data_IF_147694834081
#
_entry.id   IF_147694834081
#
_cell.length_a   1.000
_cell.length_b   1.000
_cell.length_c   1.000
_cell.angle_alpha   90.00
_cell.angle_beta   90.00
_cell.angle_gamma   90.00
#
_symmetry.space_group_name_H-M   'P 1'
#
loop_
_entity.id
_entity.type
_entity.pdbx_description
1 polymer ?
#
# COMPACT_ATOMS: atom_id res chain seq x y z
N UNK A 1 -9.68 -30.21 20.34
CA UNK A 1 -11.12 -29.62 21.25
C UNK A 1 -10.98 -28.77 22.41
N UNK A 2 -10.38 -30.08 23.43
CA UNK A 2 -9.76 -29.81 24.97
C UNK A 2 -9.29 -28.51 24.79
N UNK A 3 -8.21 -28.48 24.02
CA UNK A 3 -7.45 -27.20 24.11
C UNK A 3 -7.66 -26.04 23.57
N UNK A 4 -9.16 -25.90 23.11
CA UNK A 4 -9.72 -24.96 22.17
C UNK A 4 -10.44 -24.14 23.08
N UNK A 5 -10.93 -25.25 24.33
CA UNK A 5 -12.03 -24.85 25.26
C UNK A 5 -11.33 -23.52 26.54
N UNK A 6 -10.54 -24.70 26.51
CA UNK A 6 -9.14 -23.86 27.82
C UNK A 6 -8.57 -22.91 27.28
N UNK A 7 -8.11 -22.61 25.83
CA UNK A 7 -7.75 -21.12 25.81
C UNK A 7 -8.87 -20.03 25.76
N UNK A 8 -10.49 -20.45 25.59
CA UNK A 8 -11.19 -19.84 25.28
C UNK A 8 -11.78 -19.22 26.77
N UNK A 9 -11.16 -20.26 27.82
CA UNK A 9 -11.39 -19.55 29.40
C UNK A 9 -11.12 -18.94 29.44
N UNK A 10 -9.65 -19.13 29.02
CA UNK A 10 -8.21 -17.93 29.75
C UNK A 10 -8.46 -16.85 28.80
N UNK A 11 -9.05 -16.95 27.76
CA UNK A 11 -9.55 -15.27 27.25
C UNK A 11 -10.68 -14.81 28.17
N UNK A 12 -11.89 -15.49 28.43
CA UNK A 12 -12.46 -14.66 29.13
C UNK A 12 -12.40 -14.11 30.77
N UNK A 13 -11.01 -14.62 31.02
CA UNK A 13 -11.10 -14.46 32.62
C UNK A 13 -9.97 -13.27 31.87
N UNK A 14 -8.95 -13.05 30.78
CA UNK A 14 -8.10 -11.86 31.09
C UNK A 14 -8.21 -11.09 29.76
N UNK A 15 -9.06 -11.19 29.00
CA UNK A 15 -9.10 -10.39 27.81
C UNK A 15 -9.90 -9.39 27.89
N UNK A 16 -10.02 -8.42 29.23
CA UNK A 16 -11.01 -7.47 29.59
C UNK A 16 -10.67 -6.19 29.53
N UNK A 17 -8.96 -5.46 28.71
CA UNK A 17 -9.06 -4.39 28.52
C UNK A 17 -9.72 -3.74 27.22
N UNK A 18 -10.24 -4.69 26.61
CA UNK A 18 -11.13 -4.14 25.18
C UNK A 18 -12.44 -4.71 25.43
N UNK A 19 -13.20 -3.82 25.63
CA UNK A 19 -14.63 -3.88 25.64
C UNK A 19 -15.23 -4.61 24.88
N UNK A 20 -15.36 -4.33 23.62
CA UNK A 20 -15.88 -5.47 22.26
C UNK A 20 -15.39 -6.51 22.23
N UNK A 21 -13.69 -6.75 22.46
CA UNK A 21 -13.39 -8.00 22.75
C UNK A 21 -14.28 -8.90 23.74
N UNK A 22 -14.27 -8.57 25.05
CA UNK A 22 -15.14 -9.44 26.38
C UNK A 22 -16.22 -8.66 26.04
N UNK A 23 -17.01 -8.62 25.43
CA UNK A 23 -18.79 -8.16 24.87
C UNK A 23 -18.52 -9.21 24.04
N UNK A 24 -17.88 -9.79 22.97
CA UNK A 24 -18.09 -10.69 22.16
C UNK A 24 -17.93 -11.96 22.77
N UNK A 25 -16.65 -12.03 23.35
CA UNK A 25 -16.05 -13.24 23.59
C UNK A 25 -17.37 -13.94 24.42
N UNK A 26 -18.83 -13.64 25.57
CA UNK A 26 -19.46 -14.06 26.03
C UNK A 26 -20.54 -14.52 25.08
N UNK A 27 -20.57 -14.41 23.85
CA UNK A 27 -21.35 -14.43 23.12
C UNK A 27 -21.21 -15.32 21.80
N UNK A 28 -20.22 -16.19 21.95
CA UNK A 28 -19.62 -17.04 21.00
C UNK A 28 -20.40 -18.49 21.00
N UNK A 29 -20.83 -18.87 20.10
CA UNK A 29 -21.06 -20.47 20.22
C UNK A 29 -20.03 -21.37 19.74
N UNK A 30 -20.28 -22.53 20.04
CA UNK A 30 -19.11 -23.84 19.44
C UNK A 30 -18.18 -23.55 18.91
N UNK A 31 -19.23 -23.21 17.58
CA UNK A 31 -18.23 -23.03 16.19
C UNK A 31 -17.87 -22.19 15.85
N UNK A 32 -18.37 -20.82 16.85
CA UNK A 32 -17.41 -19.70 16.65
C UNK A 32 -16.27 -19.37 17.11
N UNK A 33 -16.42 -20.68 18.40
CA UNK A 33 -15.38 -20.43 19.44
C UNK A 33 -14.02 -21.44 18.48
N UNK A 34 -14.36 -22.42 17.95
CA UNK A 34 -13.36 -23.26 17.12
C UNK A 34 -12.88 -21.87 16.20
N UNK A 35 -13.42 -21.83 15.54
CA UNK A 35 -13.26 -20.51 14.45
C UNK A 35 -12.19 -19.75 14.52
N UNK A 36 -11.97 -19.08 16.01
CA UNK A 36 -11.44 -18.07 16.44
C UNK A 36 -10.09 -18.72 17.29
N UNK A 37 -10.28 -19.90 17.82
CA UNK A 37 -9.33 -19.98 18.47
C UNK A 37 -8.53 -21.72 18.19
N UNK A 38 -8.39 -22.14 17.23
CA UNK A 38 -8.30 -23.11 16.41
C UNK A 38 -6.60 -23.26 16.36
N UNK A 39 -5.90 -21.61 16.24
CA UNK A 39 -4.91 -21.65 15.91
C UNK A 39 -4.54 -20.11 16.34
N UNK A 40 -3.30 -19.78 16.49
CA UNK A 40 -2.95 -18.25 16.25
C UNK A 40 -3.09 -17.64 15.15
N UNK A 41 -3.25 -16.58 14.74
CA UNK A 41 -3.17 -15.72 14.15
C UNK A 41 -1.74 -16.05 12.99
N UNK A 42 -1.63 -16.02 11.75
CA UNK A 42 -0.61 -16.38 11.17
C UNK A 42 0.61 -15.04 11.02
N UNK A 43 1.39 -14.76 11.94
CA UNK A 43 2.46 -14.07 11.15
C UNK A 43 2.84 -14.07 9.66
N UNK A 44 2.44 -13.88 8.85
CA UNK A 44 3.05 -13.85 7.29
C UNK A 44 4.40 -13.89 6.92
N UNK A 45 4.47 -13.63 5.75
CA UNK A 45 5.48 -13.21 5.12
C UNK A 45 5.82 -11.43 4.97
N UNK A 46 5.41 -10.77 5.89
CA UNK A 46 5.30 -9.87 5.74
C UNK A 46 4.45 -8.96 6.85
N UNK A 47 3.87 -9.76 7.60
CA UNK A 47 2.83 -9.32 8.80
C UNK A 47 1.88 -10.20 9.40
N UNK A 48 1.04 -9.41 10.22
CA UNK A 48 -0.48 -10.03 10.38
C UNK A 48 -1.44 -9.63 9.29
N UNK A 49 -2.50 -10.64 9.07
CA UNK A 49 -4.00 -10.44 8.44
C UNK A 49 -4.92 -11.33 9.14
N UNK A 50 -5.96 -10.73 9.19
CA UNK A 50 -6.93 -11.30 10.11
C UNK A 50 -8.38 -10.70 10.00
N UNK A 51 -9.71 -11.43 10.48
CA UNK A 51 -10.77 -10.81 10.57
C UNK A 51 -10.56 -10.27 12.05
N UNK A 52 -11.36 -9.12 12.51
CA UNK A 52 -11.13 -8.06 13.42
C UNK A 52 -12.02 -9.31 14.60
N UNK A 53 -11.69 -9.46 15.73
CA UNK A 53 -12.50 -10.15 16.78
C UNK A 53 -11.92 -10.60 17.92
N UNK A 54 -12.80 -11.23 18.88
CA UNK A 54 -12.40 -12.05 19.65
C UNK A 54 -11.29 -13.47 19.50
N UNK A 55 -10.23 -13.83 19.71
CA UNK A 55 -9.74 -14.80 20.05
C UNK A 55 -8.14 -14.74 19.50
N UNK A 56 -7.34 -16.19 19.55
CA UNK A 56 -5.97 -16.16 18.92
C UNK A 56 -6.01 -16.17 17.28
N UNK A 57 -7.06 -16.36 16.56
CA UNK A 57 -7.10 -16.52 15.29
C UNK A 57 -7.82 -14.94 14.99
N UNK A 58 -7.61 -13.84 15.60
CA UNK A 58 -8.05 -12.52 15.33
C UNK A 58 -7.54 -11.68 15.34
N UNK A 59 -7.71 -10.51 14.15
CA UNK A 59 -6.87 -8.90 14.86
C UNK A 59 -7.85 -8.62 16.08
N UNK A 60 -7.07 -8.04 16.81
CA UNK A 60 -7.20 -7.31 18.18
C UNK A 60 -6.34 -7.20 18.83
N UNK A 61 -6.74 -6.23 20.00
CA UNK A 61 -5.23 -5.41 20.56
C UNK A 61 -4.67 -6.40 21.07
N UNK A 62 -4.28 -7.64 21.76
CA UNK A 62 -4.02 -8.88 22.18
C UNK A 62 -2.82 -8.95 21.02
N UNK A 63 -3.58 -9.70 20.50
CA UNK A 63 -2.67 -10.27 19.00
C UNK A 63 -2.28 -9.37 18.03
N UNK A 64 -2.27 -7.92 17.94
CA UNK A 64 -1.16 -6.90 17.99
C UNK A 64 -0.56 -6.44 18.55
N UNK A 65 -0.49 -6.48 19.79
CA UNK A 65 0.72 -6.34 21.04
C UNK A 65 1.48 -7.15 21.20
N UNK A 66 0.93 -8.48 20.68
CA UNK A 66 1.72 -9.63 20.77
C UNK A 66 2.86 -9.53 19.74
N UNK A 67 2.34 -9.52 18.83
CA UNK A 67 3.23 -9.28 17.54
C UNK A 67 4.23 -8.15 17.47
N UNK A 68 3.93 -7.20 18.11
CA UNK A 68 4.86 -6.09 18.27
C UNK A 68 5.83 -5.84 19.70
N UNK A 69 5.25 -6.81 20.74
CA UNK A 69 6.49 -7.52 21.47
C UNK A 69 7.25 -8.25 20.63
N UNK A 70 7.12 -8.74 20.26
CA UNK A 70 8.02 -9.96 19.21
C UNK A 70 8.87 -9.33 18.70
N UNK A 71 8.19 -8.10 17.69
CA UNK A 71 8.99 -6.87 16.72
C UNK A 71 10.19 -6.24 17.57
N UNK A 72 9.32 -5.83 18.75
CA UNK A 72 10.41 -4.85 19.60
C UNK A 72 11.46 -5.69 20.16
N UNK A 73 11.30 -7.16 20.18
CA UNK A 73 12.28 -8.00 21.17
C UNK A 73 13.68 -8.50 19.86
N UNK A 74 12.65 -8.36 18.45
CA UNK A 74 14.19 -8.84 17.40
C UNK A 74 14.67 -7.08 16.89
N UNK A 75 14.19 -6.29 17.11
CA UNK A 75 14.33 -4.84 17.13
C UNK A 75 16.14 -4.57 18.20
N UNK A 76 15.78 -4.93 19.60
CA UNK A 76 16.82 -4.86 20.27
C UNK A 76 17.82 -5.80 20.44
N UNK A 77 17.80 -6.83 19.64
CA UNK A 77 18.85 -7.89 19.37
C UNK A 77 19.61 -7.46 18.11
N UNK A 78 18.75 -6.79 17.47
CA UNK A 78 19.61 -6.53 16.12
C UNK A 78 20.22 -4.86 15.84
N UNK A 79 19.34 -3.67 16.71
CA UNK A 79 19.53 -2.19 16.68
C UNK A 79 20.43 -1.70 17.93
N UNK A 80 21.27 -1.09 18.35
CA UNK A 80 21.51 -0.41 19.46
C UNK A 80 20.63 0.52 20.08
N UNK A 81 20.20 1.39 19.09
CA UNK A 81 18.85 2.32 19.29
C UNK A 81 17.37 1.75 18.67
N UNK A 82 17.05 1.03 18.50
CA UNK A 82 15.64 0.64 17.97
C UNK A 82 14.96 1.85 17.73
N UNK A 83 14.14 1.71 16.79
CA UNK A 83 12.97 2.81 16.50
C UNK A 83 12.58 2.67 15.15
N UNK A 84 10.73 2.63 15.25
CA UNK A 84 10.01 2.55 14.63
C UNK A 84 9.07 3.64 14.22
N UNK A 85 8.71 3.27 13.02
CA UNK A 85 7.58 3.86 11.89
C UNK A 85 6.13 3.82 11.55
N UNK A 86 5.47 4.27 12.51
CA UNK A 86 3.65 3.71 12.46
C UNK A 86 3.19 4.70 11.36
N UNK A 87 2.29 4.03 10.67
CA UNK A 87 0.73 4.41 9.77
C UNK A 87 0.09 3.53 10.06
N UNK A 88 -1.21 3.95 9.72
CA UNK A 88 -2.05 3.61 9.55
C UNK A 88 -3.40 4.20 8.60
N UNK A 89 -4.76 3.05 8.37
CA UNK A 89 -5.32 3.58 7.67
C UNK A 89 -6.75 3.68 7.98
N UNK A 90 -7.75 3.87 6.69
CA UNK A 90 -9.14 4.25 7.45
C UNK A 90 -9.79 3.26 7.64
N UNK A 91 -9.41 2.11 7.82
CA UNK A 91 -10.01 0.80 8.85
C UNK A 91 -10.48 1.07 10.03
N UNK A 92 -11.66 0.23 10.49
CA UNK A 92 -12.11 -0.15 11.68
C UNK A 92 -10.67 -0.84 12.52
N UNK A 93 -10.93 0.05 14.16
CA UNK A 93 -9.52 0.05 14.96
C UNK A 93 -8.21 0.13 14.51
N UNK A 94 -7.98 0.49 13.38
CA UNK A 94 -6.49 0.97 12.58
C UNK A 94 -5.76 1.98 13.03
N UNK A 95 -6.14 3.00 13.73
CA UNK A 95 -5.92 4.06 15.09
C UNK A 95 -5.56 3.62 16.06
N UNK A 96 -6.59 2.38 16.37
CA UNK A 96 -6.56 1.81 17.99
C UNK A 96 -5.20 0.86 18.00
N UNK A 97 -5.21 -0.03 17.07
CA UNK A 97 -4.41 -0.88 16.53
C UNK A 97 -2.62 -0.39 16.10
N UNK A 98 -2.75 0.95 15.94
CA UNK A 98 -1.23 1.15 15.47
C UNK A 98 -0.90 2.25 17.46
N UNK A 99 -2.30 2.76 17.79
CA UNK A 99 -1.80 2.88 19.25
C UNK A 99 -0.73 1.81 20.26
N UNK A 100 -1.56 0.66 20.47
CA UNK A 100 -1.26 -0.13 20.72
C UNK A 100 0.07 -0.69 20.59
N UNK A 101 0.28 -0.75 19.27
CA UNK A 101 1.66 -1.06 19.04
C UNK A 101 2.52 -0.26 19.54
N UNK A 102 2.39 1.31 19.03
CA UNK A 102 3.33 2.41 19.64
C UNK A 102 3.32 2.11 21.35
N UNK A 103 2.27 2.30 21.58
CA UNK A 103 2.78 1.38 23.67
C UNK A 103 4.07 0.16 24.03
N UNK A 104 3.50 -0.92 22.81
CA UNK A 104 4.02 -1.63 23.44
C UNK A 104 5.80 -1.92 22.84
N UNK A 105 6.27 -0.72 21.86
CA UNK A 105 7.17 -0.38 21.48
C UNK A 105 7.85 0.46 22.48
N UNK A 106 7.32 1.71 22.76
CA UNK A 106 7.71 2.46 23.84
C UNK A 106 7.84 1.78 25.11
N UNK A 107 7.14 0.88 25.93
CA UNK A 107 7.07 0.13 27.00
C UNK A 107 8.83 -0.71 27.17
N UNK A 108 8.99 -1.10 25.77
CA UNK A 108 10.02 -2.21 25.60
C UNK A 108 11.58 -1.09 25.05
N UNK A 109 11.20 -0.06 24.99
CA UNK A 109 12.78 0.97 24.70
C UNK A 109 13.04 1.72 23.63
N UNK A 110 12.03 0.86 22.39
CA UNK A 110 12.11 1.42 21.67
C UNK A 110 11.43 2.46 20.83
N UNK A 111 11.99 3.67 20.37
CA UNK A 111 11.75 4.95 20.10
C UNK A 111 10.41 4.92 19.06
N UNK A 112 9.55 5.65 19.21
CA UNK A 112 7.74 5.65 18.21
C UNK A 112 8.18 7.13 17.55
N UNK A 113 8.10 7.02 16.16
CA UNK A 113 7.50 7.75 15.59
C UNK A 113 5.84 7.81 14.33
N UNK A 114 5.42 8.14 14.97
CA UNK A 114 3.70 7.25 14.65
C UNK A 114 3.43 8.92 13.48
N UNK A 115 2.44 8.51 12.56
CA UNK A 115 1.75 9.43 11.81
C UNK A 115 0.30 9.85 12.52
N UNK A 116 -0.12 11.30 12.93
CA UNK A 116 -0.58 11.76 13.77
C UNK A 116 -2.16 11.55 13.34
N UNK A 117 -2.08 11.41 11.87
CA UNK A 117 -3.42 10.72 11.02
C UNK A 117 -3.00 10.08 10.07
N UNK A 118 -4.06 8.94 9.61
CA UNK A 118 -3.97 8.17 9.16
C UNK A 118 -3.34 8.70 7.87
N UNK A 119 -2.48 7.53 7.25
CA UNK A 119 -1.82 8.11 5.62
C UNK A 119 -1.38 6.93 4.73
N UNK A 120 -1.03 6.91 3.55
CA UNK A 120 -1.09 5.81 2.28
C UNK A 120 0.25 5.25 3.04
N UNK A 121 0.32 3.81 3.23
CA UNK A 121 1.18 3.02 2.91
C UNK A 121 2.84 3.30 2.28
N UNK A 122 2.86 3.99 1.16
CA UNK A 122 4.40 4.71 1.01
C UNK A 122 5.00 5.39 1.32
N UNK A 123 3.83 6.42 2.51
CA UNK A 123 4.51 6.71 3.63
C UNK A 123 5.24 6.26 4.64
N UNK A 124 4.59 5.66 4.98
CA UNK A 124 5.44 4.50 6.37
C UNK A 124 6.89 4.23 5.59
N UNK A 125 6.71 3.30 3.99
CA UNK A 125 8.21 3.21 3.11
C UNK A 125 9.29 4.20 3.38
N UNK A 126 8.60 5.47 2.79
CA UNK A 126 9.31 7.02 3.16
C UNK A 126 9.48 7.30 4.64
N UNK A 127 8.86 7.02 5.62
CA UNK A 127 9.52 7.86 6.74
C UNK A 127 9.89 6.68 7.85
N UNK A 128 10.05 5.77 7.06
CA UNK A 128 11.36 4.75 7.91
C UNK A 128 13.10 4.77 6.95
N UNK A 129 12.61 5.61 6.12
CA UNK A 129 13.58 5.52 5.62
C UNK A 129 14.17 7.30 5.34
N UNK A 130 13.44 7.99 5.59
CA UNK A 130 13.46 9.57 6.14
C UNK A 130 14.11 9.94 7.28
N UNK A 131 13.47 9.23 8.29
CA UNK A 131 13.86 9.29 9.68
C UNK A 131 15.08 8.01 10.55
N UNK A 132 15.50 7.24 9.21
CA UNK A 132 16.57 6.46 9.67
C UNK A 132 15.78 5.43 10.73
N UNK A 133 14.72 4.89 10.28
CA UNK A 133 14.07 4.07 11.91
C UNK A 133 14.79 2.76 11.40
N UNK A 134 14.42 1.74 12.83
CA UNK A 134 14.72 0.83 12.01
C UNK A 134 14.27 -0.27 11.76
N UNK A 135 12.57 -0.23 11.97
CA UNK A 135 11.82 -0.41 11.28
C UNK A 135 10.25 0.33 10.73
N UNK A 136 9.66 -0.35 10.09
CA UNK A 136 8.02 0.68 9.75
C UNK A 136 7.08 -0.81 10.20
N UNK A 137 5.93 -0.02 10.29
CA UNK A 137 5.15 -0.55 10.88
C UNK A 137 3.61 -0.12 9.99
N UNK A 138 2.57 -1.11 8.95
CA UNK A 138 1.85 -0.37 8.87
C UNK A 138 0.77 -0.90 9.48
N UNK A 139 -0.54 -0.61 9.81
CA UNK A 139 -1.79 -1.35 10.12
C UNK A 139 -3.40 -1.22 8.86
N UNK A 140 -3.08 -2.16 8.22
CA UNK A 140 -3.56 -2.08 6.98
C UNK A 140 -3.99 -3.06 6.85
N UNK A 141 -5.24 -3.88 5.77
CA UNK A 141 -5.61 -4.89 5.00
C UNK A 141 -5.72 -4.11 3.63
N UNK A 142 -5.57 -3.15 2.99
CA UNK A 142 -5.43 -2.95 1.86
C UNK A 142 -6.69 -2.88 1.48
N UNK A 143 -7.66 -3.55 0.12
CA UNK A 143 -8.63 -3.30 -0.57
C UNK A 143 -9.32 -4.61 0.16
N UNK A 144 -9.12 -5.70 1.19
CA UNK A 144 -10.49 -6.49 1.88
C UNK A 144 -11.17 -5.87 2.47
N UNK A 145 -12.19 -6.67 2.03
CA UNK A 145 -13.77 -6.04 3.21
C UNK A 145 -13.72 -5.86 4.55
N UNK A 146 -14.35 -5.25 5.00
CA UNK A 146 -14.50 -4.15 5.85
C UNK A 146 -13.84 -4.62 7.49
N UNK A 147 -14.69 -6.19 7.41
CA UNK A 147 -14.33 -6.86 8.65
C UNK A 147 -12.87 -7.18 9.00
N UNK A 148 -11.91 -7.33 7.66
CA UNK A 148 -10.84 -7.18 7.87
C UNK A 148 -9.66 -6.03 8.39
N UNK A 149 -8.32 -6.39 8.90
CA UNK A 149 -7.55 -5.78 9.24
C UNK A 149 -6.32 -6.23 9.09
N UNK A 150 -5.19 -5.67 9.35
CA UNK A 150 -3.45 -6.32 9.31
C UNK A 150 -2.37 -5.55 9.90
N UNK A 151 -1.29 -5.94 10.01
CA UNK A 151 -0.15 -5.48 10.67
C UNK A 151 0.87 -5.76 9.41
N UNK A 152 1.69 -4.92 8.15
CA UNK A 152 2.55 -5.14 7.40
C UNK A 152 3.56 -4.62 8.62
N UNK A 153 4.80 -4.95 8.30
CA UNK A 153 6.29 -4.68 9.27
C UNK A 153 7.49 -4.40 7.36
N UNK A 154 7.86 -3.26 7.65
CA UNK A 154 8.94 -2.67 6.74
C UNK A 154 10.22 -3.33 7.62
N UNK A 155 11.21 -3.03 6.98
CA UNK A 155 13.11 -3.47 7.08
C UNK A 155 13.79 -2.02 7.16
N UNK A 156 14.65 -1.49 7.73
CA UNK A 156 15.08 -0.19 7.92
C UNK A 156 15.23 0.23 6.33
N UNK A 157 15.25 -0.24 5.24
CA UNK A 157 15.59 -0.05 4.07
C UNK A 157 14.13 0.40 3.82
N UNK A 158 12.76 0.73 4.50
CA UNK A 158 11.69 0.69 3.60
C UNK A 158 10.71 -0.48 3.30
N UNK A 159 11.48 -1.56 2.71
CA UNK A 159 10.91 -2.51 1.96
C UNK A 159 9.94 -3.20 3.23
N UNK A 160 9.39 -3.99 2.40
CA UNK A 160 8.36 -4.95 3.07
C UNK A 160 9.50 -6.34 3.65
N UNK A 161 9.51 -6.39 4.47
CA UNK A 161 10.34 -7.66 5.51
C UNK A 161 10.57 -8.91 4.59
N UNK A 162 11.59 -9.49 4.04
CA UNK A 162 11.60 -10.64 3.98
C UNK A 162 11.08 -12.28 4.25
N UNK A 163 11.14 -13.32 3.88
CA UNK A 163 10.71 -14.22 4.21
C UNK A 163 11.56 -15.15 5.25
N UNK A 164 12.93 -14.61 5.64
CA UNK A 164 14.24 -14.96 6.57
C UNK A 164 14.13 -14.05 7.71
N UNK A 165 13.66 -12.35 7.68
CA UNK A 165 13.36 -12.13 8.43
C UNK A 165 11.95 -12.14 9.20
N UNK A 166 10.95 -12.13 8.30
CA UNK A 166 9.51 -12.83 9.20
C UNK A 166 9.78 -13.92 9.94
N UNK A 167 10.44 -14.88 9.83
CA UNK A 167 10.87 -15.83 10.48
C UNK A 167 11.85 -15.94 11.83
N UNK A 168 12.74 -14.81 11.18
CA UNK A 168 13.50 -14.53 12.59
C UNK A 168 12.28 -13.51 13.71
N UNK A 169 11.43 -12.57 13.93
CA UNK A 169 10.53 -11.70 14.29
C UNK A 169 9.30 -13.36 15.03
N UNK A 170 8.61 -13.89 13.68
CA UNK A 170 7.98 -15.47 14.31
C UNK A 170 8.78 -15.91 15.50
N UNK A 171 9.80 -16.06 15.38
CA UNK A 171 10.43 -16.83 16.55
C UNK A 171 10.82 -16.39 17.64
N UNK A 172 11.10 -14.72 17.59
CA UNK A 172 10.26 -14.12 18.81
C UNK A 172 9.19 -14.35 19.33
N UNK A 173 8.27 -13.72 18.92
CA UNK A 173 6.34 -13.94 18.96
C UNK A 173 6.29 -15.24 19.19
N UNK A 174 6.58 -16.52 18.84
CA UNK A 174 6.01 -17.82 19.12
C UNK A 174 6.90 -18.20 20.83
N UNK A 175 7.84 -17.21 21.71
CA UNK A 175 7.92 -17.57 23.10
C UNK A 175 7.06 -16.96 23.90
N UNK A 176 6.51 -15.76 23.46
CA UNK A 176 5.12 -14.84 24.07
C UNK A 176 4.02 -15.67 24.37
N UNK A 177 3.48 -15.55 25.91
CA UNK A 177 2.31 -15.72 26.59
C UNK A 177 1.70 -14.26 26.23
N UNK A 178 0.74 -14.53 25.46
CA UNK A 178 -0.55 -13.00 25.15
C UNK A 178 -0.35 -11.96 26.09
N UNK A 179 -0.54 -12.73 27.77
CA UNK A 179 -0.98 -12.05 28.51
C UNK A 179 -0.01 -11.78 29.54
N UNK A 180 0.84 -12.98 29.64
CA UNK A 180 2.19 -12.64 30.50
C UNK A 180 3.37 -11.93 30.23
N UNK A 181 3.55 -12.38 28.78
CA UNK A 181 5.14 -11.55 28.51
C UNK A 181 5.15 -10.19 27.41
N UNK A 182 3.58 -9.47 27.44
CA UNK A 182 3.75 -9.15 26.67
C UNK A 182 3.69 -7.21 27.20
N UNK A 183 4.84 -6.43 27.07
CA UNK A 183 4.90 -4.89 27.89
C UNK A 183 4.02 -4.18 27.24
N UNK A 184 3.07 -3.46 28.13
CA UNK A 184 2.71 -2.01 27.29
C UNK A 184 2.89 -0.96 28.26
N UNK A 185 2.63 0.38 27.69
CA UNK A 185 2.24 1.55 28.31
C UNK A 185 1.45 2.54 27.53
N UNK A 186 0.94 3.13 28.35
CA UNK A 186 -0.24 4.21 27.92
C UNK A 186 0.41 5.27 26.91
N UNK A 187 -0.29 5.56 25.91
CA UNK A 187 -0.08 6.08 24.35
C UNK A 187 0.23 7.55 24.88
N UNK A 188 -0.92 7.68 25.87
CA UNK A 188 -0.43 9.72 25.69
C UNK A 188 0.70 10.07 27.07
N UNK A 189 0.90 9.11 27.55
CA UNK A 189 1.87 8.63 28.50
C UNK A 189 3.53 8.68 27.90
N UNK A 190 3.32 8.30 26.78
CA UNK A 190 4.28 7.83 25.93
C UNK A 190 4.46 9.41 25.13
N UNK A 191 3.58 9.93 24.67
CA UNK A 191 3.71 11.12 23.83
C UNK A 191 4.09 12.39 24.92
N UNK A 192 3.85 11.96 26.25
CA UNK A 192 4.49 13.38 27.34
C UNK A 192 5.82 12.81 27.56
N UNK A 193 6.44 11.87 27.89
CA UNK A 193 7.55 11.56 28.50
C UNK A 193 8.37 11.32 27.07
N UNK A 194 7.90 12.07 25.77
CA UNK A 194 8.54 11.60 24.13
C UNK A 194 9.32 10.42 23.75
N UNK A 195 9.32 9.13 24.42
CA UNK A 195 9.31 8.08 24.05
C UNK A 195 8.50 7.79 22.87
N UNK A 196 7.00 8.28 22.66
CA UNK A 196 6.44 8.28 21.26
C UNK A 196 6.63 9.81 20.95
N UNK A 197 6.57 10.02 19.35
CA UNK A 197 6.77 11.32 19.06
C UNK A 197 6.14 11.36 17.55
N UNK A 198 5.59 12.54 17.54
CA UNK A 198 4.53 12.25 16.00
C UNK A 198 5.41 12.50 14.89
N UNK A 199 4.88 12.08 13.61
CA UNK A 199 6.03 12.46 12.21
C UNK A 199 5.71 13.71 11.73
N UNK A 200 6.65 14.84 12.04
CA UNK A 200 6.05 15.98 11.74
C UNK A 200 5.55 16.22 10.51
N UNK A 201 5.40 17.20 9.62
CA UNK A 201 4.16 17.46 8.52
C UNK A 201 5.52 17.43 7.54
N UNK A 202 6.84 18.35 7.72
CA UNK A 202 7.58 18.15 6.54
C UNK A 202 8.11 16.67 6.03
N UNK A 203 8.06 15.46 6.86
CA UNK A 203 8.26 14.55 6.05
C UNK A 203 7.12 14.30 5.04
N UNK A 204 6.12 14.76 5.93
CA UNK A 204 4.76 14.57 4.61
C UNK A 204 5.23 15.56 3.28
N UNK A 205 5.57 16.27 3.22
CA UNK A 205 6.25 17.70 2.85
C UNK A 205 7.34 16.84 1.67
N UNK A 206 7.92 16.46 2.40
CA UNK A 206 9.04 15.68 1.89
C UNK A 206 9.01 14.67 0.63
N UNK A 207 7.69 13.57 1.04
CA UNK A 207 7.36 12.50 0.47
C UNK A 207 6.64 13.35 -0.86
N UNK A 208 5.67 14.21 -0.66
CA UNK A 208 4.98 14.64 -2.11
C UNK A 208 5.82 15.53 -2.58
N UNK A 209 6.95 16.03 -2.65
CA UNK A 209 8.12 16.42 -3.43
C UNK A 209 8.85 15.56 -4.02
N UNK A 210 8.89 14.36 -3.36
CA UNK A 210 9.23 13.35 -4.48
C UNK A 210 8.63 12.51 -5.26
N UNK A 211 7.22 12.65 -5.36
CA UNK A 211 6.26 12.24 -6.21
C UNK A 211 6.39 13.20 -7.26
N UNK A 212 6.22 14.50 -6.90
CA UNK A 212 6.74 15.24 -7.73
C UNK A 212 7.59 15.31 -8.74
N UNK A 213 8.57 15.05 -7.85
CA UNK A 213 10.25 14.68 -9.28
C UNK A 213 9.67 13.89 -9.84
N UNK A 214 9.27 12.80 -9.72
CA UNK A 214 9.18 11.44 -11.02
C UNK A 214 8.51 12.16 -12.34
N UNK A 215 8.11 13.39 -12.16
CA UNK A 215 7.75 13.71 -13.14
C UNK A 215 8.78 13.95 -14.74
N UNK A 216 8.31 13.28 -15.65
CA UNK A 216 9.32 12.99 -17.16
C UNK A 216 9.00 14.12 -18.26
N UNK A 217 8.26 15.00 -17.85
CA UNK A 217 7.83 16.02 -19.02
C UNK A 217 9.16 16.70 -18.96
N UNK A 218 10.18 16.79 -18.05
CA UNK A 218 11.37 17.74 -18.25
C UNK A 218 11.14 18.99 -19.18
N UNK A 219 9.97 20.15 -18.84
CA UNK A 219 9.82 21.41 -19.37
C UNK A 219 9.09 21.44 -20.34
N UNK A 220 8.54 20.34 -20.68
CA UNK A 220 7.52 20.29 -21.54
C UNK A 220 5.82 20.51 -21.07
N UNK A 221 5.24 21.66 -22.13
CA UNK A 221 4.13 21.96 -22.06
C UNK A 221 2.83 20.98 -22.03
N UNK A 222 1.82 20.58 -21.40
CA UNK A 222 0.97 19.86 -21.24
C UNK A 222 -0.04 20.42 -21.05
N UNK A 223 -1.38 20.04 -21.34
CA UNK A 223 -2.81 20.09 -21.00
C UNK A 223 -3.28 19.88 -19.71
N UNK A 224 -3.10 20.53 -18.68
CA UNK A 224 -3.43 20.18 -17.40
C UNK A 224 -5.12 20.70 -16.68
N UNK A 225 -5.81 21.40 -17.58
CA UNK A 225 -6.93 21.31 -17.45
C UNK A 225 -7.69 20.27 -17.97
N UNK A 226 -7.45 19.17 -17.89
CA UNK A 226 -8.22 17.61 -18.05
C UNK A 226 -9.26 17.56 -16.58
N UNK A 227 -10.25 17.37 -16.95
CA UNK A 227 -11.32 16.94 -16.17
C UNK A 227 -11.20 15.19 -15.80
N UNK A 228 -10.89 15.60 -14.18
CA UNK A 228 -10.50 14.01 -13.12
C UNK A 228 -11.22 13.99 -12.24
N UNK A 229 -12.05 12.61 -12.43
CA UNK A 229 -12.79 12.16 -11.14
C UNK A 229 -11.89 11.29 -10.39
N UNK A 230 -12.08 11.82 -9.41
CA UNK A 230 -11.16 10.78 -8.40
C UNK A 230 -11.72 10.69 -6.91
N UNK A 231 -11.71 8.90 -6.87
CA UNK A 231 -12.10 8.43 -5.97
C UNK A 231 -11.43 7.81 -4.97
N UNK A 232 -11.10 8.12 -3.66
CA UNK A 232 -10.22 7.45 -2.34
C UNK A 232 -10.57 6.35 -2.17
N UNK A 233 -12.06 5.76 -2.98
CA UNK A 233 -12.55 4.82 -2.20
C UNK A 233 -12.48 4.59 -0.37
N UNK A 234 -13.16 5.55 0.16
CA UNK A 234 -13.23 6.07 1.65
C UNK A 234 -11.71 5.67 2.21
N UNK A 235 -10.62 5.95 1.87
CA UNK A 235 -9.33 5.22 2.00
C UNK A 235 -8.56 6.77 2.48
N UNK A 236 -6.85 6.47 2.38
CA UNK A 236 -6.13 7.35 2.57
C UNK A 236 -5.81 8.34 1.24
N UNK A 237 -6.17 8.37 -0.01
CA UNK A 237 -5.46 8.79 -0.59
C UNK A 237 -5.91 10.48 -1.12
N UNK A 238 -7.39 10.51 -0.56
CA UNK A 238 -7.29 12.08 -0.44
C UNK A 238 -6.89 13.44 -0.85
N UNK A 239 -5.89 13.17 0.57
CA UNK A 239 -5.25 14.63 0.91
C UNK A 239 -3.69 14.33 0.23
N UNK A 240 -2.65 13.15 0.04
CA UNK A 240 -1.84 13.37 -0.57
C UNK A 240 -1.90 13.34 -2.20
N UNK A 241 -2.83 12.55 -3.04
CA UNK A 241 -2.87 12.70 -4.01
C UNK A 241 -3.45 13.82 -4.69
N UNK A 242 -4.60 14.36 -4.16
CA UNK A 242 -5.48 16.15 -4.45
C UNK A 242 -4.67 16.79 -4.28
N UNK A 243 -3.13 16.87 -3.26
CA UNK A 243 -2.40 17.97 -2.87
C UNK A 243 -1.70 17.46 -3.89
N UNK A 244 -0.68 16.71 -4.33
CA UNK A 244 0.11 16.27 -5.15
C UNK A 244 -0.35 16.86 -6.87
N UNK A 245 -1.26 16.76 -7.37
CA UNK A 245 -2.14 17.00 -8.54
C UNK A 245 -2.29 18.34 -8.37
N UNK A 246 -2.84 19.18 -7.32
CA UNK A 246 -2.53 20.81 -7.32
C UNK A 246 -1.54 21.20 -7.26
N UNK A 247 -1.03 20.79 -6.79
CA UNK A 247 0.71 21.50 -6.96
C UNK A 247 1.66 21.18 -7.89
N UNK A 248 1.22 20.32 -8.80
CA UNK A 248 1.47 19.53 -10.27
C UNK A 248 0.70 20.62 -11.14
N UNK A 249 -0.41 21.47 -10.68
CA UNK A 249 -0.95 22.52 -11.96
C UNK A 249 -2.98 21.68 -12.16
N UNK A 250 -2.57 20.29 -11.82
CA UNK A 250 -3.77 19.74 -11.99
C UNK A 250 -5.46 20.68 -11.19
N UNK A 251 -5.73 21.24 -11.65
CA UNK A 251 -6.57 21.75 -10.65
C UNK A 251 -8.56 21.37 -11.06
N UNK A 252 -8.77 20.98 -11.81
CA UNK A 252 -10.20 20.21 -12.16
C UNK A 252 -9.95 18.81 -12.15
N UNK A 253 -10.47 18.83 -10.80
CA UNK A 253 -10.87 17.34 -10.21
C UNK A 253 -12.23 17.73 -9.38
N UNK A 254 -12.90 16.79 -9.54
CA UNK A 254 -13.89 16.48 -8.74
C UNK A 254 -13.84 15.00 -8.16
N UNK A 255 -13.80 15.27 -6.82
CA UNK A 255 -14.02 14.05 -5.66
C UNK A 255 -15.13 13.23 -5.58
N UNK A 256 -15.08 11.65 -6.02
CA UNK A 256 -16.36 11.32 -5.36
C UNK A 256 -16.91 11.15 -4.22
N UNK A 257 -18.39 12.42 -4.25
CA UNK A 257 -18.32 13.01 -2.14
C UNK A 257 -18.60 11.84 -1.26
N UNK A 258 -19.33 10.61 -1.75
CA UNK A 258 -19.74 9.30 -0.82
C UNK A 258 -18.09 7.96 -0.50
N UNK A 259 -17.15 9.19 -1.42
CA UNK A 259 -16.30 8.28 -1.36
C UNK A 259 -14.75 8.79 -0.65
N UNK A 260 -15.04 10.27 -0.29
CA UNK A 260 -14.51 11.23 0.31
C UNK A 260 -13.71 10.74 1.36
N UNK A 261 -14.80 10.74 2.06
CA UNK A 261 -14.20 10.63 3.80
C UNK A 261 -13.61 9.49 4.04
N UNK A 262 -12.93 9.37 4.69
CA UNK A 262 -12.36 7.87 5.42
C UNK A 262 -13.58 7.00 6.06
N UNK A 263 -13.93 5.80 5.57
CA UNK A 263 -14.57 5.25 6.30
C UNK A 263 -14.44 3.24 6.27
N UNK A 264 -13.98 2.98 7.12
CA UNK A 264 -13.91 1.79 7.78
C UNK A 264 -14.38 0.58 7.41
N UNK A 265 -15.86 1.04 7.03
CA UNK A 265 -17.05 0.04 6.69
C UNK A 265 -17.24 0.09 5.34
N UNK A 266 -16.67 1.03 4.50
CA UNK A 266 -16.57 1.41 3.01
C UNK A 266 -18.11 0.68 2.83
N UNK A 267 -19.14 2.18 2.93
CA UNK A 267 -20.86 1.77 2.47
C UNK A 267 -20.87 1.82 1.50
N UNK A 268 -20.27 2.42 0.42
CA UNK A 268 -20.93 2.49 -1.24
C UNK A 268 -19.95 1.44 -1.65
N UNK A 269 -19.09 0.75 -1.60
CA UNK A 269 -18.36 -0.19 -1.66
C UNK A 269 -17.23 -1.32 -0.99
N UNK A 270 -18.02 -2.61 -0.32
CA UNK A 270 -17.84 -3.44 0.29
C UNK A 270 -16.69 -4.34 -0.37
N UNK A 271 -15.91 -4.29 -1.00
CA UNK A 271 -14.57 -4.60 -1.75
C UNK A 271 -13.87 -3.66 -2.66
N UNK A 272 -13.32 -2.37 -1.56
CA UNK A 272 -12.74 -1.31 -2.19
C UNK A 272 -11.37 -1.40 -2.91
N UNK A 273 -11.54 -2.07 -3.70
CA UNK A 273 -10.25 -2.79 -4.66
C UNK A 273 -10.52 -1.92 -6.26
N UNK A 274 -10.14 -0.52 -6.58
CA UNK A 274 -9.84 -0.49 -8.17
C UNK A 274 -9.86 -1.20 -9.21
N UNK A 275 -9.50 -2.16 -8.75
CA UNK A 275 -9.76 -3.34 -9.92
C UNK A 275 -10.71 -4.21 -10.37
N UNK A 276 -11.81 -3.58 -9.21
CA UNK A 276 -12.78 -4.42 -9.45
C UNK A 276 -14.43 -3.63 -10.26
N UNK A 277 -15.20 -3.94 -11.33
CA UNK A 277 -15.93 -2.77 -11.74
C UNK A 277 -16.74 -1.93 -10.74
N UNK A 278 -17.29 -3.10 -9.79
CA UNK A 278 -18.29 -2.13 -8.76
C UNK A 278 -17.64 -1.17 -7.95
N UNK A 279 -16.15 -1.24 -7.30
CA UNK A 279 -15.46 -0.53 -6.71
C UNK A 279 -15.30 1.08 -7.72
N UNK A 280 -15.40 0.70 -9.29
CA UNK A 280 -15.44 1.84 -9.96
C UNK A 280 -16.50 2.29 -10.10
N UNK A 281 -18.31 2.20 -10.07
CA UNK A 281 -18.96 2.06 -10.65
C UNK A 281 -19.56 3.25 -10.16
N UNK A 282 -19.45 3.97 -9.26
CA UNK A 282 -20.01 5.33 -8.57
C UNK A 282 -18.60 6.54 -9.32
N UNK A 283 -17.78 6.21 -9.56
CA UNK A 283 -16.46 7.29 -10.17
C UNK A 283 -17.13 7.22 -10.96
N UNK A 284 -17.51 6.39 -12.27
CA UNK A 284 -18.08 6.50 -13.60
C UNK A 284 -19.31 6.72 -13.96
N UNK A 285 -20.30 6.82 -12.56
CA UNK A 285 -21.35 7.29 -12.60
C UNK A 285 -20.95 9.25 -12.31
N UNK A 286 -20.20 9.66 -11.62
CA UNK A 286 -19.71 10.79 -11.16
C UNK A 286 -19.08 11.30 -12.88
N UNK A 287 -18.05 10.55 -13.36
CA UNK A 287 -17.49 10.92 -14.71
C UNK A 287 -18.56 11.11 -15.79
N UNK A 288 -19.47 10.35 -15.94
CA UNK A 288 -20.56 10.84 -17.22
C UNK A 288 -21.10 12.06 -16.47
N UNK A 289 -22.05 11.98 -15.96
CA UNK A 289 -22.29 13.91 -15.09
C UNK A 289 -21.31 14.73 -15.55
N UNK A 290 -20.39 14.76 -14.94
CA UNK A 290 -19.14 15.93 -15.34
C UNK A 290 -18.38 15.70 -16.36
N UNK A 291 -18.92 14.80 -17.87
CA UNK A 291 -17.72 14.73 -18.59
C UNK A 291 -16.63 14.72 -18.39
N UNK A 292 -15.91 13.79 -17.73
CA UNK A 292 -14.29 13.89 -16.72
C UNK A 292 -13.95 13.19 -18.47
N UNK A 293 -12.64 13.17 -18.17
CA UNK A 293 -11.74 12.93 -18.95
C UNK A 293 -10.98 11.73 -18.75
N UNK A 294 -10.95 11.59 -17.15
CA UNK A 294 -10.22 10.46 -16.92
C UNK A 294 -10.70 10.09 -15.23
N UNK A 295 -10.99 9.09 -15.22
CA UNK A 295 -11.86 8.99 -13.69
C UNK A 295 -10.26 8.02 -12.98
N UNK A 296 -10.31 8.25 -11.67
CA UNK A 296 -8.67 7.67 -10.58
C UNK A 296 -9.55 7.20 -9.72
N UNK A 297 -9.21 6.15 -9.41
CA UNK A 297 -9.86 5.48 -8.02
C UNK A 297 -8.17 4.58 -6.99
N UNK A 298 -7.98 4.79 -5.88
CA UNK A 298 -6.96 4.27 -5.04
C UNK A 298 -7.66 3.40 -3.75
N UNK A 299 -6.94 2.71 -3.89
CA UNK A 299 -7.59 1.65 -2.50
C UNK A 299 -7.32 2.24 -1.06
N UNK A 300 -8.00 1.55 -0.04
CA UNK A 300 -8.28 2.43 0.89
C UNK A 300 -6.29 2.55 1.29
N UNK A 301 -5.38 2.01 1.53
CA UNK A 301 -3.87 1.99 2.32
C UNK A 301 -3.34 3.31 0.73
N UNK A 302 -3.81 3.19 -0.42
CA UNK A 302 -3.42 4.08 -1.60
C UNK A 302 -1.95 3.16 -2.03
N UNK A 303 -1.79 2.68 -2.24
CA UNK A 303 -0.99 1.69 -2.78
C UNK A 303 -1.17 1.25 -3.88
N UNK A 304 -2.64 1.27 -4.52
CA UNK A 304 -3.05 1.02 -6.21
C UNK A 304 -3.97 2.02 -6.15
N UNK A 305 -3.84 1.99 -7.72
CA UNK A 305 -4.45 2.68 -8.67
C UNK A 305 -5.36 2.09 -9.83
N UNK A 306 -6.63 2.47 -9.88
CA UNK A 306 -7.29 1.93 -11.21
C UNK A 306 -7.77 3.29 -12.08
N UNK A 307 -8.30 2.66 -13.48
CA UNK A 307 -8.48 4.11 -13.65
C UNK A 307 -9.64 3.41 -15.28
N UNK A 308 -9.89 4.80 -15.86
CA UNK A 308 -11.60 4.34 -16.42
C UNK A 308 -11.14 5.39 -17.59
N UNK A 309 -10.90 5.31 -18.96
CA UNK A 309 -10.66 6.66 -19.81
C UNK A 309 -12.07 6.36 -20.72
N UNK A 310 -12.43 7.47 -21.40
CA UNK A 310 -13.50 7.33 -22.91
C UNK A 310 -12.99 6.65 -23.61
N UNK A 311 -14.18 5.98 -24.62
CA UNK A 311 -14.12 5.17 -25.75
C UNK A 311 -13.87 6.45 -26.62
N UNK A 312 -14.25 5.65 -28.09
CA UNK A 312 -14.88 6.56 -29.13
C UNK A 312 -16.38 6.64 -29.39
N UNK A 313 -17.30 5.75 -28.54
CA UNK A 313 -18.35 6.13 -28.45
C UNK A 313 -19.20 6.55 -27.54
N UNK A 314 -17.84 7.53 -26.23
CA UNK A 314 -18.12 8.09 -25.08
C UNK A 314 -18.11 7.33 -24.24
N UNK A 315 -18.23 6.25 -24.05
CA UNK A 315 -18.83 5.00 -23.27
C UNK A 315 -16.94 4.79 -21.98
N UNK A 316 -16.77 5.05 -20.51
CA UNK A 316 -15.63 4.34 -19.68
C UNK A 316 -15.63 3.17 -20.08
N UNK A 317 -14.50 3.07 -19.92
CA UNK A 317 -13.78 1.71 -20.29
C UNK A 317 -12.48 1.71 -19.48
N UNK A 318 -12.64 0.60 -18.29
CA UNK A 318 -11.52 0.55 -17.25
C UNK A 318 -10.23 -0.07 -17.81
N UNK A 319 -9.78 0.19 -17.86
CA UNK A 319 -7.80 -0.42 -17.89
C UNK A 319 -7.57 -1.66 -16.73
N UNK A 320 -6.93 -2.62 -17.25
CA UNK A 320 -6.47 -3.16 -16.17
C UNK A 320 -5.13 -2.94 -15.66
N UNK A 321 -4.59 -3.54 -14.80
CA UNK A 321 -3.48 -2.90 -13.97
C UNK A 321 -1.90 -2.91 -15.23
N UNK A 322 -1.75 -4.17 -15.96
CA UNK A 322 -1.13 -5.02 -17.11
C UNK A 322 -1.61 -3.26 -18.01
N UNK A 323 -2.38 -3.26 -18.50
CA UNK A 323 -2.38 -2.36 -19.63
C UNK A 323 -2.01 -0.84 -19.16
N UNK A 324 -2.51 -0.26 -17.42
CA UNK A 324 -2.11 0.90 -17.63
C UNK A 324 -0.29 1.11 -17.05
N UNK A 325 0.20 -0.05 -16.68
CA UNK A 325 1.61 -0.25 -16.32
C UNK A 325 2.38 -0.48 -17.95
N UNK A 326 1.95 -1.02 -18.92
CA UNK A 326 2.50 -0.73 -20.01
C UNK A 326 2.59 0.39 -20.80
N UNK A 327 1.29 1.16 -20.78
CA UNK A 327 1.36 2.49 -20.77
C UNK A 327 2.22 3.43 -20.60
N UNK A 328 2.29 3.59 -18.94
CA UNK A 328 3.15 3.96 -18.45
C UNK A 328 5.02 3.88 -18.88
N UNK A 329 5.00 2.37 -18.39
CA UNK A 329 6.07 1.80 -19.22
C UNK A 329 6.74 2.72 -19.95
N UNK A 330 5.71 2.83 -21.52
CA UNK A 330 6.06 2.93 -22.64
C UNK A 330 6.28 5.08 -22.70
N UNK A 331 5.21 5.66 -22.03
CA UNK A 331 5.63 6.89 -21.83
C UNK A 331 6.24 7.34 -21.22
N UNK A 332 6.94 6.66 -20.13
CA UNK A 332 8.38 7.56 -18.88
C UNK A 332 9.21 6.69 -19.69
N UNK A 333 9.75 5.73 -20.88
CA UNK A 333 10.85 5.45 -21.73
C UNK A 333 11.18 6.32 -22.57
N UNK A 334 9.75 6.64 -23.31
CA UNK A 334 9.59 7.44 -24.66
C UNK A 334 10.23 8.87 -24.25
N UNK A 335 9.46 9.47 -22.79
CA UNK A 335 9.86 10.65 -22.89
C UNK A 335 11.52 11.27 -22.06
N UNK A 336 12.31 9.64 -21.28
CA UNK A 336 13.44 9.52 -21.05
C UNK A 336 14.51 9.73 -22.40
N UNK A 337 13.83 9.27 -23.15
CA UNK A 337 14.89 9.41 -24.51
C UNK A 337 14.66 10.68 -25.46
N UNK A 338 13.66 11.04 -25.72
CA UNK A 338 13.07 11.92 -26.17
C UNK A 338 13.92 13.37 -25.59
N UNK A 339 14.17 13.65 -24.62
CA UNK A 339 15.00 14.31 -23.56
C UNK A 339 16.58 13.79 -22.92
N UNK A 340 17.48 12.86 -23.83
CA UNK A 340 18.36 12.56 -23.23
C UNK A 340 18.39 12.07 -22.04
N UNK A 341 17.29 11.70 -20.86
CA UNK A 341 17.21 11.46 -18.96
C UNK A 341 17.24 10.01 -18.99
N UNK A 342 17.77 9.37 -20.42
CA UNK A 342 17.48 7.99 -19.64
C UNK A 342 19.11 7.34 -19.07
N UNK A 343 18.41 7.18 -17.57
CA UNK A 343 19.81 6.22 -16.76
C UNK A 343 20.69 5.40 -17.28
N UNK A 344 22.00 5.69 -17.24
CA UNK A 344 22.81 4.80 -17.71
C UNK A 344 22.66 3.57 -16.87
N UNK A 345 22.65 2.02 -17.58
CA UNK A 345 22.54 0.34 -17.04
C UNK A 345 21.05 0.96 -16.74
N UNK A 346 19.71 1.06 -18.09
CA UNK A 346 18.10 1.37 -17.11
C UNK A 346 17.60 0.04 -16.84
N UNK A 347 17.15 -0.24 -15.76
CA UNK A 347 16.22 -1.27 -15.14
C UNK A 347 14.53 -1.02 -14.75
N UNK A 348 13.95 -1.89 -15.29
CA UNK A 348 12.42 -2.40 -14.99
C UNK A 348 12.43 -3.82 -14.64
N UNK A 349 11.62 -3.51 -13.43
CA UNK A 349 10.92 -4.66 -12.38
C UNK A 349 9.95 -5.13 -12.59
N UNK A 350 9.53 -6.11 -12.73
CA UNK A 350 8.05 -6.72 -12.96
C UNK A 350 7.95 -8.12 -12.15
N UNK A 351 6.54 -8.46 -11.54
CA UNK A 351 6.50 -9.56 -11.38
C UNK A 351 6.63 -10.86 -12.31
N UNK A 352 6.51 -12.29 -12.24
CA UNK A 352 6.40 -13.28 -13.21
C UNK A 352 5.03 -13.15 -13.78
N UNK A 353 4.32 -13.14 -12.71
CA UNK A 353 2.25 -12.79 -13.48
C UNK A 353 2.74 -11.40 -14.37
N UNK A 354 3.24 -10.61 -14.12
CA UNK A 354 2.92 -9.14 -15.17
C UNK A 354 3.45 -9.70 -16.32
N UNK A 355 2.41 -9.32 -17.29
CA UNK A 355 2.62 -9.27 -18.60
C UNK A 355 3.77 -8.73 -19.58
N UNK A 356 3.91 -9.69 -20.08
CA UNK A 356 5.77 -10.09 -21.25
C UNK A 356 6.02 -9.23 -21.52
N UNK A 357 4.67 -8.15 -22.74
CA UNK A 357 4.93 -7.23 -23.56
C UNK A 357 5.58 -5.95 -22.80
N UNK A 358 5.84 -6.19 -21.29
CA UNK A 358 6.30 -5.17 -20.24
C UNK A 358 7.68 -5.11 -21.07
N UNK A 359 8.38 -6.89 -21.16
CA UNK A 359 9.87 -6.92 -21.29
C UNK A 359 10.36 -6.31 -22.99
N UNK A 360 9.62 -7.07 -23.90
CA UNK A 360 9.58 -6.26 -25.09
C UNK A 360 9.42 -4.80 -25.10
N UNK A 361 8.90 -3.62 -24.53
CA UNK A 361 8.50 -2.14 -24.30
C UNK A 361 10.03 -2.06 -23.75
N UNK A 362 10.25 -2.46 -22.40
CA UNK A 362 11.72 -2.55 -21.78
C UNK A 362 12.68 -2.78 -22.74
N UNK A 363 12.89 -3.83 -23.18
CA UNK A 363 14.18 -3.96 -24.18
C UNK A 363 14.43 -3.12 -25.71
N UNK A 364 12.74 -2.39 -26.15
CA UNK A 364 13.02 -1.47 -27.04
C UNK A 364 13.63 -0.50 -26.68
N UNK A 365 13.33 0.24 -25.92
CA UNK A 365 14.09 1.16 -24.78
C UNK A 365 15.43 1.24 -24.20
N UNK A 366 16.03 0.12 -24.47
CA UNK A 366 17.45 -0.46 -24.21
C UNK A 366 17.14 -0.56 -22.55
N UNK A 367 16.07 -1.25 -21.74
CA UNK A 367 16.13 -1.64 -20.63
C UNK A 367 16.27 -2.71 -19.98
N UNK A 368 16.91 -3.30 -18.82
CA UNK A 368 16.89 -4.65 -18.84
C UNK A 368 15.93 -5.43 -17.89
N UNK A 369 15.31 -5.72 -18.09
CA UNK A 369 13.89 -6.31 -16.84
C UNK A 369 14.73 -7.44 -16.09
N UNK A 370 14.22 -7.01 -14.61
CA UNK A 370 14.54 -8.14 -13.87
C UNK A 370 12.75 -8.80 -13.27
N UNK A 371 12.80 -9.61 -13.87
CA UNK A 371 11.90 -10.78 -13.05
C UNK A 371 11.79 -11.08 -11.96
N UNK A 372 10.70 -10.77 -10.97
CA UNK A 372 10.54 -11.02 -9.51
C UNK A 372 9.82 -12.25 -9.22
N UNK A 373 9.15 -12.84 -8.11
CA UNK A 373 8.40 -13.53 -7.59
C UNK A 373 6.83 -12.35 -7.17
N UNK A 374 5.55 -13.05 -7.26
CA UNK A 374 4.99 -11.99 -7.09
C UNK A 374 4.91 -11.48 -5.88
N UNK A 375 4.47 -10.11 -5.53
CA UNK A 375 4.42 -9.35 -4.12
C UNK A 375 5.37 -8.37 -4.57
N UNK A 376 5.48 -7.10 -4.54
CA UNK A 376 6.29 -5.74 -4.72
C UNK A 376 7.36 -5.59 -3.77
N UNK A 377 6.98 -6.20 -2.84
CA UNK A 377 8.27 -6.50 -1.98
C UNK A 377 9.75 -6.71 -2.41
N UNK A 378 9.32 -8.24 -3.46
CA UNK A 378 10.69 -8.40 -4.42
C UNK A 378 10.99 -7.22 -5.54
N UNK A 379 9.98 -6.87 -5.98
CA UNK A 379 10.19 -5.48 -6.40
C UNK A 379 10.88 -4.63 -5.57
N UNK A 380 10.78 -3.88 -4.46
CA UNK A 380 11.64 -3.06 -3.27
C UNK A 380 12.80 -3.41 -3.37
N UNK A 381 12.98 -5.08 -3.35
CA UNK A 381 14.32 -5.54 -2.99
C UNK A 381 15.18 -5.55 -3.35
N UNK A 382 14.87 -5.45 -5.13
CA UNK A 382 15.65 -5.32 -6.12
C UNK A 382 16.16 -3.70 -6.04
N UNK A 383 15.43 -2.86 -5.89
CA UNK A 383 15.96 -1.27 -5.60
C UNK A 383 17.01 -1.13 -4.35
N UNK A 384 16.44 -1.94 -3.46
CA UNK A 384 17.65 -2.00 -2.59
C UNK A 384 18.68 -2.64 -2.71
N UNK A 385 18.64 -3.74 -3.65
CA UNK A 385 20.02 -4.04 -3.97
C UNK A 385 20.65 -3.14 -5.22
N UNK A 386 19.96 -2.45 -5.92
CA UNK A 386 20.57 -1.53 -7.10
C UNK A 386 21.47 0.00 -5.86
N UNK A 387 20.43 0.38 -4.90
CA UNK A 387 21.21 0.77 -3.77
C UNK A 387 22.59 0.81 -3.00
N UNK A 388 22.14 -0.36 -2.67
CA UNK A 388 23.84 -0.96 -2.37
C UNK A 388 25.29 -1.27 -2.87
N UNK A 389 24.97 -1.04 -4.34
CA UNK A 389 25.56 -1.09 -5.55
C UNK A 389 25.93 0.26 -5.64
N UNK A 390 25.08 1.53 -5.66
CA UNK A 390 25.35 2.24 -6.24
C UNK A 390 24.48 3.17 -6.93
N UNK A 391 23.42 2.68 -7.93
CA UNK A 391 22.71 2.70 -8.88
C UNK A 391 21.56 2.46 -8.72
N UNK A 392 20.90 3.06 -7.50
CA UNK A 392 19.44 3.30 -7.74
C UNK A 392 19.02 4.01 -8.51
N UNK A 393 19.43 5.18 -9.40
CA UNK A 393 18.80 5.68 -10.49
C UNK A 393 18.83 5.19 -11.58
N UNK A 394 19.40 3.69 -11.46
CA UNK A 394 19.15 3.05 -12.67
C UNK A 394 18.04 1.96 -12.94
N UNK A 395 16.93 2.07 -11.79
CA UNK A 395 15.99 2.16 -11.50
C UNK A 395 14.54 2.67 -12.06
N UNK A 396 13.91 2.75 -13.22
CA UNK A 396 13.17 3.33 -14.12
C UNK A 396 11.85 3.38 -13.33
N UNK A 397 11.88 1.98 -13.48
CA UNK A 397 9.74 1.76 -13.20
C UNK A 397 9.79 0.09 -12.79
N UNK A 398 8.86 -0.31 -11.93
CA UNK A 398 8.14 -1.33 -11.47
C UNK A 398 6.69 -1.34 -11.31
N UNK A 399 6.21 -2.50 -11.79
CA UNK A 399 4.70 -2.44 -11.50
C UNK A 399 4.31 -4.38 -11.61
N UNK A 400 2.92 -4.18 -10.86
CA UNK A 400 1.98 -5.58 -10.96
C UNK A 400 1.60 -5.05 -11.59
N UNK A 401 0.60 -6.49 -11.92
CA UNK A 401 -0.77 -6.90 -12.88
C UNK A 401 -1.95 -6.25 -12.15
N UNK A 402 -1.73 -6.12 -10.86
CA UNK A 402 -2.87 -5.85 -9.66
C UNK A 402 -2.83 -4.49 -9.63
N UNK A 403 -2.72 -3.35 -10.15
CA UNK A 403 -2.72 -2.21 -10.30
C UNK A 403 -1.72 -1.37 -9.08
N UNK A 404 -0.51 -2.04 -9.10
CA UNK A 404 1.11 -1.06 -8.14
C UNK A 404 1.87 -0.91 -9.34
N UNK A 405 2.03 0.74 -9.26
CA UNK A 405 3.28 1.24 -9.64
C UNK A 405 3.95 2.01 -8.79
N UNK A 406 5.24 1.86 -9.47
CA UNK A 406 5.98 2.72 -8.80
C UNK A 406 6.98 3.58 -9.63
N UNK A 407 7.03 4.84 -9.81
CA UNK A 407 8.50 5.64 -10.52
C UNK A 407 9.80 5.67 -9.49
N UNK A 408 11.02 5.81 -9.96
CA UNK A 408 11.78 6.18 -8.94
C UNK A 408 11.89 5.16 -7.64
N UNK A 409 13.19 5.79 -7.00
CA UNK A 409 13.62 4.88 -6.00
C UNK A 409 13.25 5.49 -4.29
N UNK A 410 12.82 6.39 -4.22
CA UNK A 410 11.99 7.36 -3.00
C UNK A 410 11.83 6.19 -2.51
N UNK A 411 10.75 5.16 -2.10
CA UNK A 411 10.14 4.21 -1.36
C UNK A 411 10.54 3.02 -1.89
N UNK A 412 10.41 1.81 -1.11
CA UNK A 412 10.33 0.16 -1.17
C UNK A 412 9.05 -0.36 -1.54
N UNK A 413 7.92 0.38 -1.44
CA UNK A 413 6.35 -0.21 -2.08
C UNK A 413 6.15 0.31 -2.74
N UNK A 414 4.70 -0.04 -3.99
CA UNK A 414 4.01 0.50 -4.97
C UNK A 414 3.29 1.83 -3.94
N UNK A 415 3.36 2.88 -5.01
CA UNK A 415 3.06 4.09 -4.10
C UNK A 415 1.51 4.66 -5.04
N UNK A 416 0.41 4.38 -4.61
CA UNK A 416 -0.52 4.54 -5.54
C UNK A 416 -0.49 6.47 -5.53
N UNK A 417 -0.05 7.17 -4.96
CA UNK A 417 -0.02 8.78 -5.19
C UNK A 417 1.00 9.48 -6.26
N UNK A 418 2.53 8.43 -6.58
CA UNK A 418 3.21 8.30 -7.55
C UNK A 418 1.92 8.05 -8.97
N UNK A 419 1.42 6.56 -9.07
CA UNK A 419 0.69 6.29 -9.66
C UNK A 419 -0.08 7.19 -10.35
N UNK A 420 -1.37 7.75 -9.62
CA UNK A 420 -1.77 9.01 -9.92
C UNK A 420 -1.45 10.08 -10.37
N UNK A 421 -0.21 10.50 -9.65
CA UNK A 421 0.68 11.82 -10.91
C UNK A 421 0.96 11.19 -11.77
N UNK A 422 1.51 10.09 -11.99
CA UNK A 422 2.32 9.74 -13.29
C UNK A 422 1.06 9.31 -14.45
N UNK A 423 -0.15 8.60 -13.78
CA UNK A 423 -1.17 8.37 -14.98
C UNK A 423 -1.70 9.82 -14.92
N UNK A 424 -2.05 10.77 -14.30
CA UNK A 424 -2.46 12.29 -15.27
C UNK A 424 -1.33 12.79 -15.92
N UNK A 425 -0.49 12.76 -16.02
CA UNK A 425 0.95 13.59 -16.36
C UNK A 425 0.91 13.06 -17.65
N UNK A 426 0.76 11.58 -18.27
CA UNK A 426 0.47 10.42 -19.76
C UNK A 426 -0.53 10.75 -19.98
N UNK A 427 -1.78 11.24 -19.61
CA UNK A 427 -2.98 11.36 -19.78
C UNK A 427 -2.85 12.95 -20.47
N UNK A 428 -2.30 14.11 -20.09
CA UNK A 428 -2.24 14.80 -20.36
C UNK A 428 -1.75 15.35 -21.45
N UNK A 429 -0.33 14.19 -21.53
CA UNK A 429 0.67 14.49 -22.67
C UNK A 429 -0.27 13.81 -24.12
N UNK A 430 -1.00 13.01 -23.67
CA UNK A 430 -1.73 12.08 -25.15
C UNK A 430 -2.34 13.40 -25.25
N UNK A 431 -3.60 13.51 -24.41
CA UNK A 431 -4.57 14.20 -24.73
C UNK A 431 -3.93 16.11 -25.64
N UNK A 432 -2.65 16.40 -25.03
CA UNK A 432 -2.66 17.16 -25.71
C UNK A 432 -1.81 16.98 -27.60
N UNK A 433 -1.37 16.02 -27.37
CA UNK A 433 -1.98 15.65 -28.66
C UNK A 433 -2.96 15.26 -29.78
N UNK A 434 -4.09 14.99 -28.81
CA UNK A 434 -5.23 14.92 -29.55
C UNK A 434 -5.59 13.05 -29.43
N UNK A 435 -4.47 12.35 -28.37
CA UNK A 435 -4.34 11.04 -29.24
C UNK A 435 -4.58 10.16 -27.86
N UNK A 436 -6.20 9.01 -27.60
CA UNK A 436 -6.54 8.67 -26.46
C UNK A 436 -5.44 7.61 -25.79
N UNK A 437 -5.54 7.62 -24.87
CA UNK A 437 -4.79 6.01 -24.32
C UNK A 437 -5.16 4.98 -24.85
N UNK A 438 -6.30 4.60 -25.16
CA UNK A 438 -6.97 3.63 -25.91
C UNK A 438 -6.67 3.35 -27.47
N UNK A 439 -6.24 4.56 -27.76
CA UNK A 439 -5.34 4.66 -29.52
C UNK A 439 -3.89 4.11 -29.32
N UNK A 440 -3.21 5.12 -28.23
CA UNK A 440 -1.92 4.40 -27.88
C UNK A 440 -1.77 3.24 -27.30
N UNK A 441 -2.69 2.24 -26.62
CA UNK A 441 -2.44 1.12 -26.73
C UNK A 441 -2.63 0.17 -27.34
N UNK A 442 -3.57 0.58 -28.14
CA UNK A 442 -4.01 -0.32 -29.96
C UNK A 442 -2.62 -0.37 -30.49
N UNK A 443 -1.79 0.97 -30.36
CA UNK A 443 -0.41 1.53 -31.11
C UNK A 443 1.14 0.14 -29.93
N UNK A 444 0.69 0.26 -29.35
CA UNK A 444 1.60 -1.24 -28.28
C UNK A 444 1.00 -2.03 -28.47
N UNK A 445 -0.33 -2.81 -29.29
CA UNK A 445 -0.33 -4.10 -29.57
C UNK A 445 -0.21 -4.38 -30.92
N UNK A 446 -0.16 -3.31 -32.11
CA UNK A 446 0.31 -3.51 -33.27
C UNK A 446 1.78 -3.62 -33.08
N UNK A 447 2.62 -2.84 -32.43
CA UNK A 447 3.86 -3.19 -32.51
C UNK A 447 4.71 -4.16 -31.51
N UNK A 448 4.00 -4.44 -30.45
CA UNK A 448 4.25 -5.52 -29.30
C UNK A 448 3.83 -6.97 -29.15
N UNK A 449 2.79 -6.74 -30.50
CA UNK A 449 1.72 -8.16 -30.70
C UNK A 449 0.70 -7.82 -29.13
N UNK A 450 -0.53 -8.76 -29.84
CA UNK A 450 -1.64 -9.05 -28.63
C UNK A 450 -1.55 -10.33 -27.80
N UNK A 451 -1.59 -9.91 -26.45
CA UNK A 451 -1.52 -11.39 -25.59
C UNK A 451 -2.68 -11.70 -24.61
N UNK A 452 -3.60 -12.06 -24.48
CA UNK A 452 -4.65 -12.34 -23.50
C UNK A 452 -3.66 -13.29 -22.49
N UNK A 453 -3.93 -12.77 -21.29
CA UNK A 453 -3.63 -13.33 -19.96
C UNK A 453 -4.75 -13.54 -19.30
N UNK A 454 -4.90 -15.13 -19.25
CA UNK A 454 -5.84 -15.98 -18.30
C UNK A 454 -5.10 -16.71 -16.89
N UNK A 455 -5.34 -15.94 -15.83
CA UNK A 455 -5.13 -16.28 -14.81
C UNK A 455 -6.06 -17.75 -14.44
N UNK A 456 -5.47 -19.03 -14.58
CA UNK A 456 -5.83 -20.11 -13.65
C UNK A 456 -5.61 -20.02 -12.57
N UNK A 457 -6.87 -19.71 -11.78
CA UNK A 457 -6.37 -20.10 -10.14
C UNK A 457 -6.79 -21.57 -10.16
N UNK A 458 -5.62 -22.02 -9.82
CA UNK A 458 -5.96 -23.44 -9.22
C UNK A 458 -6.74 -23.60 -7.90
N UNK A 459 -8.33 -24.36 -8.06
CA UNK A 459 -8.82 -24.34 -6.91
C UNK A 459 -7.79 -25.09 -5.29
N UNK A 460 -7.39 -24.12 -4.36
CA UNK A 460 -7.04 -24.15 -3.12
C UNK A 460 -7.92 -25.47 -2.58
N UNK A 461 -7.49 -26.64 -2.48
CA UNK A 461 -8.37 -27.71 -1.50
C UNK A 461 -7.84 -27.24 -0.05
#
# INVERSE_FOLDING_TARGET
>A
MADIKKEYERWLANATIDADVAAELKTLDDTKIEDAFYRDLAFGTGGLRGVIGAGTNRMNIYTVAKASQGLADYLKKNFEMPSVAIGYDSRIKSDVFAKVAAGVFAANGVKVNIWPVLMPVPTVSFATRYLHTSAGVMVTASHNPSKYNGYKVYGADGCQITTEVAAEILAEIEKLDIFADVKTSDFEAGVANGSIQYIPDEVYTAFVEQVKSQSVLFGEEVNKNVAIVYSPLNGTGLKPVTRTLKEMGYTNITVVKEQEQPDGNFPTCPYPNPEIKEAMALGMEYAKKCNADLLLATDPDCDRVGIAVKNKAGEYELLTGNQTGMLLLDYICSQCVKHGKMPADPVMVKTIVTMDMGEQIATNYGLRTINVLTGFKFIGEQIGKLEKQGKADSYVFGFEESYGYLTGSYVRDKDGVDGAYMICEMFSYYATKSISLLDELDELYKTYGSVSYTHLTLPTK
#
